data_IF_316391898169
#
_entry.id   IF_316391898169
#
_cell.length_a   1.000
_cell.length_b   1.000
_cell.length_c   1.000
_cell.angle_alpha   90.00
_cell.angle_beta   90.00
_cell.angle_gamma   90.00
#
_symmetry.space_group_name_H-M   'P 1'
#
loop_
_entity.id
_entity.type
_entity.pdbx_description
1 polymer ?
#
# COMPACT_ATOMS: atom_id res chain seq x y z
N UNK A 1 19.04 -5.35 -12.89
CA UNK A 1 18.51 -3.72 -12.66
C UNK A 1 17.05 -3.65 -12.95
N UNK A 2 16.30 -3.22 -11.53
CA UNK A 2 15.02 -3.52 -11.48
C UNK A 2 14.31 -2.82 -12.51
N UNK A 3 13.85 -2.39 -13.71
CA UNK A 3 13.22 -1.58 -14.56
C UNK A 3 11.96 -0.95 -13.49
N UNK A 4 11.20 -1.57 -12.81
CA UNK A 4 9.69 -1.19 -12.60
C UNK A 4 10.32 -0.38 -11.05
N UNK A 5 10.80 -0.81 -10.12
CA UNK A 5 11.62 -0.11 -9.03
C UNK A 5 11.54 1.36 -9.53
N UNK A 6 12.71 1.35 -10.64
CA UNK A 6 13.58 3.11 -11.04
C UNK A 6 12.39 3.99 -11.69
N UNK A 7 11.13 2.93 -12.57
CA UNK A 7 10.36 3.71 -12.88
C UNK A 7 9.23 4.38 -11.67
N UNK A 8 8.76 3.73 -10.58
CA UNK A 8 7.73 3.64 -9.54
C UNK A 8 8.67 4.64 -8.24
N UNK A 9 10.31 5.00 -8.60
CA UNK A 9 11.09 5.99 -7.92
C UNK A 9 10.78 7.66 -8.57
N UNK A 10 10.54 7.71 -9.95
CA UNK A 10 10.74 8.39 -10.55
C UNK A 10 9.31 9.09 -10.82
N UNK A 11 8.11 8.18 -10.21
CA UNK A 11 6.77 8.73 -9.45
C UNK A 11 6.88 9.33 -8.61
N UNK A 12 7.56 8.60 -7.82
CA UNK A 12 7.72 9.01 -6.28
C UNK A 12 8.25 10.71 -6.07
N UNK A 13 9.35 10.97 -7.10
CA UNK A 13 10.00 12.31 -7.37
C UNK A 13 9.30 13.32 -8.49
N UNK A 14 8.08 12.37 -8.97
CA UNK A 14 7.74 13.89 -9.90
C UNK A 14 6.47 13.85 -8.79
N UNK A 15 5.65 13.09 -7.91
CA UNK A 15 4.92 13.67 -6.99
C UNK A 15 5.25 14.47 -5.79
N UNK A 16 6.54 14.12 -5.17
CA UNK A 16 7.18 14.71 -4.22
C UNK A 16 7.43 16.60 -4.68
N UNK A 17 7.71 16.85 -5.79
CA UNK A 17 7.80 18.47 -6.55
C UNK A 17 6.23 18.47 -6.82
N UNK A 18 4.87 17.87 -6.34
CA UNK A 18 3.72 18.52 -7.09
C UNK A 18 3.45 18.05 -7.95
N UNK A 19 3.52 17.15 -8.74
CA UNK A 19 3.19 17.00 -10.18
C UNK A 19 2.43 16.26 -9.99
N UNK A 20 1.05 16.16 -11.10
CA UNK A 20 -0.03 14.95 -10.55
C UNK A 20 0.56 13.91 -11.08
N UNK A 21 0.44 12.70 -10.64
CA UNK A 21 0.88 11.73 -11.40
C UNK A 21 -0.60 10.53 -10.88
N UNK A 22 -1.70 11.19 -11.04
CA UNK A 22 -2.82 10.31 -10.51
C UNK A 22 -3.12 9.24 -11.83
N UNK A 23 -2.47 9.66 -13.13
CA UNK A 23 -2.96 8.87 -14.43
C UNK A 23 -2.42 7.41 -14.08
N UNK A 24 -1.42 7.37 -13.53
CA UNK A 24 -0.38 5.99 -12.82
C UNK A 24 -0.77 5.25 -12.44
N UNK A 25 -2.14 5.45 -11.89
CA UNK A 25 -2.58 4.40 -10.30
C UNK A 25 -2.65 3.08 -10.73
N UNK A 26 -3.49 2.58 -11.81
CA UNK A 26 -3.25 1.33 -12.21
C UNK A 26 -1.79 1.08 -12.37
N UNK A 27 -0.88 1.56 -13.28
CA UNK A 27 0.32 0.98 -13.21
C UNK A 27 1.13 0.35 -12.19
N UNK A 28 0.85 1.79 -11.13
CA UNK A 28 1.78 1.35 -9.54
C UNK A 28 1.39 0.70 -8.66
N UNK A 29 -0.34 0.55 -8.86
CA UNK A 29 -1.12 -0.47 -8.11
C UNK A 29 -0.61 -2.27 -8.37
N UNK A 30 -0.63 -2.41 -9.98
CA UNK A 30 0.32 -3.55 -10.45
C UNK A 30 1.16 -4.17 -9.81
N UNK A 31 2.38 -2.95 -9.27
CA UNK A 31 3.64 -3.34 -8.74
C UNK A 31 3.54 -3.99 -7.29
N UNK A 32 2.04 -3.53 -6.55
CA UNK A 32 1.77 -3.77 -5.26
C UNK A 32 2.17 -5.60 -4.97
N UNK A 33 2.17 -6.57 -5.34
CA UNK A 33 2.27 -7.74 -5.41
C UNK A 33 3.74 -8.02 -5.76
N UNK A 34 4.50 -7.06 -5.54
CA UNK A 34 5.93 -7.52 -5.60
C UNK A 34 6.74 -7.78 -4.46
N UNK A 35 7.99 -8.96 -4.10
CA UNK A 35 8.34 -9.56 -2.99
C UNK A 35 9.40 -8.39 -2.85
N UNK A 36 9.61 -7.66 -3.91
CA UNK A 36 11.18 -6.59 -2.90
C UNK A 36 10.67 -5.19 -2.25
N UNK A 37 10.33 -5.48 -1.27
CA UNK A 37 10.11 -4.23 0.37
C UNK A 37 10.35 -3.07 -0.06
N UNK A 38 11.03 -2.82 -0.56
CA UNK A 38 11.69 -1.47 -1.50
C UNK A 38 10.92 -0.71 -2.09
N UNK A 39 10.43 -1.82 -3.11
CA UNK A 39 9.58 -0.94 -4.21
C UNK A 39 7.56 -1.34 -3.79
N UNK A 40 7.49 -2.43 -2.34
CA UNK A 40 6.52 -2.15 -2.10
C UNK A 40 6.38 -0.84 -1.00
N UNK A 41 7.08 -0.63 -0.18
CA UNK A 41 7.03 0.68 0.20
C UNK A 41 6.83 1.91 -0.46
N UNK A 42 7.47 2.18 -1.84
CA UNK A 42 7.30 3.24 -2.72
C UNK A 42 5.95 3.05 -3.38
N UNK A 43 5.33 1.83 -3.26
CA UNK A 43 4.15 1.62 -4.20
C UNK A 43 2.98 2.28 -2.97
N UNK A 44 3.20 1.93 -1.58
CA UNK A 44 1.98 1.82 -0.57
C UNK A 44 2.44 3.40 -0.28
N UNK A 45 3.60 4.58 0.13
CA UNK A 45 3.90 5.68 -0.14
C UNK A 45 2.66 6.19 -1.33
N UNK A 46 2.69 6.04 -2.57
CA UNK A 46 2.07 6.64 -3.69
C UNK A 46 0.33 5.97 -3.26
N UNK A 47 -0.25 5.01 -3.11
CA UNK A 47 -1.65 4.97 -2.56
C UNK A 47 -1.84 5.46 -1.28
N UNK A 48 -1.10 5.97 -0.75
CA UNK A 48 -1.47 6.76 0.31
C UNK A 48 -2.00 8.24 -0.20
N UNK A 49 -1.02 8.68 -0.77
CA UNK A 49 -1.16 10.13 -1.37
C UNK A 49 -2.62 9.99 -2.42
N UNK A 50 -2.44 8.81 -3.47
CA UNK A 50 -3.65 9.04 -4.03
C UNK A 50 -5.24 8.52 -4.02
N UNK A 51 -5.15 7.72 -2.80
CA UNK A 51 -6.40 6.98 -2.81
C UNK A 51 -7.78 7.65 -2.76
N UNK A 52 -7.56 8.82 -1.92
CA UNK A 52 -8.54 9.53 -1.30
C UNK A 52 -9.20 10.25 -3.06
N UNK A 53 -8.30 10.41 -3.90
CA UNK A 53 -9.12 11.01 -4.74
C UNK A 53 -9.26 9.79 -5.97
N UNK A 54 -9.20 8.93 -5.71
CA UNK A 54 -9.62 7.70 -6.72
C UNK A 54 -10.15 6.18 -5.83
N UNK A 55 -10.99 6.28 -4.81
CA UNK A 55 -11.44 5.67 -3.99
C UNK A 55 -11.76 3.92 -4.90
N UNK A 56 -12.10 4.61 -6.18
CA UNK A 56 -12.96 3.03 -6.88
C UNK A 56 -11.70 2.45 -7.12
N UNK A 57 -10.48 2.93 -7.52
CA UNK A 57 -9.13 2.19 -7.74
C UNK A 57 -8.57 1.70 -6.64
N UNK A 58 -8.59 1.95 -5.45
CA UNK A 58 -7.94 2.51 -4.61
C UNK A 58 -8.49 0.59 -3.37
N UNK A 59 -9.79 0.41 -3.60
CA UNK A 59 -10.49 -0.73 -3.39
C UNK A 59 -9.61 -1.76 -3.44
N UNK A 60 -9.61 -1.99 -5.01
CA UNK A 60 -8.50 -2.60 -5.56
C UNK A 60 -7.29 -3.20 -4.80
N UNK A 61 -6.76 -3.20 -3.89
CA UNK A 61 -5.75 -2.93 -3.31
C UNK A 61 -5.85 -3.40 -1.87
N UNK A 62 -7.53 -3.24 -1.24
CA UNK A 62 -7.43 -3.94 -0.09
C UNK A 62 -6.92 -5.57 -0.17
N UNK A 63 -7.68 -6.58 -1.38
CA UNK A 63 -7.41 -7.66 -1.03
C UNK A 63 -5.84 -8.02 -0.79
N UNK A 64 -4.68 -7.12 -1.61
CA UNK A 64 -3.12 -7.58 -1.07
C UNK A 64 -2.85 -7.11 -0.15
N UNK A 65 -3.46 -5.89 0.07
CA UNK A 65 -2.84 -5.59 2.00
C UNK A 65 -3.41 -6.35 2.87
N UNK A 66 -4.57 -7.15 3.00
CA UNK A 66 -5.22 -8.38 3.66
C UNK A 66 -4.16 -9.22 3.54
N UNK A 67 -3.47 -10.09 2.49
CA UNK A 67 -2.90 -10.64 2.38
C UNK A 67 -1.62 -10.66 3.12
N UNK A 68 -0.68 -9.18 2.38
CA UNK A 68 0.23 -8.55 3.46
C UNK A 68 0.52 -8.60 4.84
N UNK A 69 -1.10 -8.37 5.81
CA UNK A 69 -1.32 -8.08 6.62
C UNK A 69 -0.87 -9.75 7.54
N UNK A 70 -1.33 -10.71 6.64
CA UNK A 70 -0.98 -11.76 7.33
C UNK A 70 0.28 -13.11 6.73
N UNK A 71 1.31 -11.97 6.09
CA UNK A 71 2.71 -12.47 5.49
C UNK A 71 3.31 -12.50 6.90
N UNK A 72 4.29 -14.15 7.12
CA UNK A 72 5.40 -14.96 7.45
C UNK A 72 6.02 -13.08 8.14
N UNK A 73 6.30 -12.56 7.75
CA UNK A 73 7.50 -11.23 7.63
C UNK A 73 7.12 -10.06 8.26
N UNK A 74 6.99 -9.90 9.74
CA UNK A 74 6.30 -9.05 10.74
C UNK A 74 6.68 -7.51 10.09
N UNK A 75 7.59 -7.18 9.27
CA UNK A 75 8.07 -5.84 8.83
C UNK A 75 6.85 -5.82 7.48
N UNK A 76 6.48 -6.75 6.63
CA UNK A 76 5.29 -6.86 5.72
C UNK A 76 4.21 -6.92 6.05
N UNK A 77 3.72 -7.31 7.61
CA UNK A 77 2.25 -6.99 8.04
C UNK A 77 2.16 -5.83 8.56
N UNK A 78 3.11 -5.41 9.42
CA UNK A 78 2.79 -4.04 10.21
C UNK A 78 3.00 -2.78 8.67
N UNK A 79 3.75 -3.03 7.44
CA UNK A 79 4.08 -1.70 7.04
C UNK A 79 2.30 -2.03 5.84
N UNK A 80 1.74 -2.95 6.01
CA UNK A 80 0.04 -3.63 5.40
C UNK A 80 -0.88 -2.67 6.40
N UNK A 81 -0.48 -2.97 7.59
CA UNK A 81 -1.69 -2.50 8.73
C UNK A 81 -1.38 -0.58 8.84
N UNK A 82 -0.35 -0.34 8.91
CA UNK A 82 -0.10 1.05 8.89
C UNK A 82 -0.57 1.62 7.71
N UNK A 83 -0.32 1.34 6.36
CA UNK A 83 -0.73 1.80 5.48
C UNK A 83 -2.42 1.72 5.16
N UNK A 84 -3.32 0.67 5.88
CA UNK A 84 -4.20 0.89 5.59
C UNK A 84 -4.78 1.71 6.39
N UNK A 85 -4.39 1.87 7.46
CA UNK A 85 -4.93 3.07 8.76
C UNK A 85 -4.43 4.68 8.02
N UNK A 86 -3.09 4.88 6.93
CA UNK A 86 -2.95 6.03 6.86
C UNK A 86 -4.19 6.24 5.36
N UNK A 87 -5.27 5.59 5.22
CA UNK A 87 -5.81 5.37 3.79
C UNK A 87 -6.69 5.89 4.62
N UNK A 88 -7.17 7.43 4.52
CA UNK A 88 -8.23 8.00 4.57
C UNK A 88 -9.88 7.23 3.59
N UNK A 89 -9.59 6.22 3.69
CA UNK A 89 -11.29 5.68 2.61
C UNK A 89 -12.36 4.67 3.55
N UNK A 90 -13.52 5.29 3.60
CA UNK A 90 -13.94 4.20 4.14
C UNK A 90 -13.87 2.67 4.05
N UNK A 91 -14.20 2.55 3.00
CA UNK A 91 -13.96 1.30 2.59
C UNK A 91 -12.73 0.63 3.16
N UNK A 92 -11.78 1.20 2.67
CA UNK A 92 -10.77 0.61 3.27
C UNK A 92 -9.80 0.26 4.55
N UNK A 93 -10.91 1.33 5.84
CA UNK A 93 -11.22 1.35 7.18
C UNK A 93 -12.00 0.61 7.74
N UNK A 94 -12.94 -0.24 6.78
CA UNK A 94 -13.91 -1.65 7.29
C UNK A 94 -12.99 -2.57 6.83
N UNK A 95 -12.22 -2.52 6.13
CA UNK A 95 -11.27 -3.70 5.94
C UNK A 95 -9.85 -4.11 6.72
N UNK A 96 -9.78 -2.85 7.88
CA UNK A 96 -8.44 -2.86 8.55
C UNK A 96 -8.89 -3.17 9.87
N UNK A 97 -10.14 -3.62 10.20
CA UNK A 97 -10.75 -4.15 11.56
C UNK A 97 -9.95 -5.46 11.57
N UNK A 98 -10.38 -6.35 10.91
CA UNK A 98 -9.59 -7.88 11.10
C UNK A 98 -8.58 -7.97 11.43
N UNK A 99 -7.20 -7.10 10.22
CA UNK A 99 -6.03 -7.42 10.25
C UNK A 99 -5.54 -6.74 11.58
N UNK A 100 -6.19 -5.75 12.34
CA UNK A 100 -6.07 -4.45 13.23
C UNK A 100 -6.08 -5.69 14.34
N UNK A 101 -6.99 -6.77 15.07
CA UNK A 101 -7.37 -6.57 15.61
C UNK A 101 -6.27 -8.24 15.30
N UNK A 102 -5.81 -8.73 14.79
CA UNK A 102 -4.57 -10.15 14.44
C UNK A 102 -3.66 -9.54 14.97
N UNK A 103 -3.23 -8.16 14.86
CA UNK A 103 -2.28 -7.89 15.27
C UNK A 103 -1.89 -7.26 15.88
N UNK A 104 -3.05 -7.44 17.15
CA UNK A 104 -3.11 -6.95 18.50
C UNK A 104 -3.08 -7.86 19.46
N UNK A 105 -3.65 -9.41 18.60
CA UNK A 105 -3.95 -10.42 19.54
C UNK A 105 -2.32 -10.93 19.21
N UNK A 106 -1.11 -10.20 18.92
CA UNK A 106 0.05 -10.49 19.69
C UNK A 106 0.29 -10.69 21.07
N UNK A 107 -0.38 -11.74 21.58
CA UNK A 107 -0.37 -11.52 23.17
C UNK A 107 -0.36 -13.19 23.47
N UNK A 108 1.03 -13.41 23.70
CA UNK A 108 1.71 -14.48 24.61
C UNK A 108 1.41 -16.10 24.00
N UNK A 109 2.38 -16.71 23.10
CA UNK A 109 3.79 -17.95 23.25
C UNK A 109 4.61 -17.47 23.92
#
# INVERSE_FOLDING_TARGET
>A
MDKRKDAVKKVIAAMTVGKDVSSLFTDVLNCMQTENLELKKLVYLYLINYAKSQPDLAILAVNTFVKDSQDPNPLIRALAVRTMGCIRVDKITEYLCDPLQKCLKVEFF
#
